data_IF_365121926951
#
_entry.id   IF_365121926951
#
_cell.length_a   1.000
_cell.length_b   1.000
_cell.length_c   1.000
_cell.angle_alpha   90.00
_cell.angle_beta   90.00
_cell.angle_gamma   90.00
#
_symmetry.space_group_name_H-M   'P 1'
#
loop_
_entity.id
_entity.type
_entity.pdbx_description
1 polymer ?
#
# COMPACT_ATOMS: atom_id res chain seq x y z
N UNK A 1 17.13 -14.42 -54.29
CA UNK A 1 16.54 -16.02 -53.87
C UNK A 1 15.52 -15.21 -52.88
N UNK A 2 14.26 -15.44 -53.05
CA UNK A 2 12.99 -15.11 -52.82
C UNK A 2 12.11 -15.76 -52.10
N UNK A 3 11.82 -15.50 -50.74
CA UNK A 3 10.43 -16.34 -50.30
C UNK A 3 10.24 -15.15 -48.77
N UNK A 4 9.30 -13.95 -48.91
CA UNK A 4 7.93 -13.75 -48.88
C UNK A 4 7.33 -14.87 -48.12
N UNK A 5 6.29 -14.03 -46.68
CA UNK A 5 5.33 -14.05 -46.35
C UNK A 5 5.09 -14.05 -44.97
N UNK A 6 4.41 -12.32 -44.60
CA UNK A 6 3.15 -12.49 -44.57
C UNK A 6 2.47 -12.60 -42.85
N UNK A 7 1.49 -11.86 -42.69
CA UNK A 7 0.46 -10.47 -42.31
C UNK A 7 -0.64 -10.91 -41.27
N UNK A 8 -1.01 -9.70 -41.32
CA UNK A 8 -2.38 -9.35 -40.33
C UNK A 8 -1.62 -9.71 -38.74
N UNK A 9 -2.57 -8.49 -37.88
CA UNK A 9 -3.68 -8.10 -38.18
C UNK A 9 -3.62 -6.23 -37.21
N UNK A 10 -4.20 -5.83 -38.19
CA UNK A 10 -4.80 -4.46 -37.76
C UNK A 10 -5.98 -4.26 -37.88
N UNK A 11 -6.87 -3.82 -37.37
CA UNK A 11 -8.58 -3.62 -37.19
C UNK A 11 -9.25 -4.00 -35.98
N UNK A 12 -9.68 -3.89 -35.08
CA UNK A 12 -11.01 -3.25 -34.88
C UNK A 12 -11.25 -1.79 -34.03
N UNK A 13 -11.71 -0.77 -34.49
CA UNK A 13 -12.40 0.14 -34.10
C UNK A 13 -13.65 0.20 -34.69
N UNK A 14 -14.49 0.32 -34.02
CA UNK A 14 -15.97 1.15 -34.05
C UNK A 14 -16.66 0.93 -33.06
N UNK A 15 -17.90 1.43 -32.56
CA UNK A 15 -19.25 1.24 -32.17
C UNK A 15 -19.46 0.72 -30.84
N UNK A 16 -19.67 1.56 -29.73
CA UNK A 16 -20.75 1.71 -28.64
C UNK A 16 -21.10 2.88 -28.36
N UNK A 17 -21.56 3.62 -28.85
CA UNK A 17 -22.18 4.77 -28.47
C UNK A 17 -23.71 4.40 -27.53
N UNK A 18 -24.15 4.34 -26.59
CA UNK A 18 -25.27 4.22 -25.69
C UNK A 18 -26.12 5.35 -25.00
N UNK A 19 -26.80 6.54 -25.90
CA UNK A 19 -27.42 7.41 -25.06
C UNK A 19 -27.69 6.99 -24.25
N UNK A 20 -27.80 7.49 -23.23
CA UNK A 20 -28.50 7.50 -21.37
C UNK A 20 -29.31 8.60 -21.41
N UNK A 21 -30.71 8.60 -22.28
CA UNK A 21 -31.27 9.77 -21.56
C UNK A 21 -31.61 10.01 -20.17
N UNK A 22 -31.07 11.31 -19.89
CA UNK A 22 -31.41 11.83 -18.26
C UNK A 22 -32.82 12.66 -18.53
N UNK A 23 -33.91 11.98 -18.15
CA UNK A 23 -35.35 12.33 -17.46
C UNK A 23 -35.32 13.41 -16.58
N UNK A 24 -35.83 14.46 -16.66
CA UNK A 24 -36.31 15.75 -15.91
C UNK A 24 -36.87 15.06 -15.07
N UNK A 25 -37.07 15.70 -13.54
CA UNK A 25 -37.60 15.66 -12.47
C UNK A 25 -38.69 16.79 -12.70
N UNK A 26 -40.26 16.61 -12.74
CA UNK A 26 -40.82 17.42 -12.61
C UNK A 26 -41.49 17.53 -11.08
N UNK A 27 -41.23 18.59 -11.10
CA UNK A 27 -41.52 19.55 -9.85
C UNK A 27 -42.91 19.71 -9.82
N UNK A 28 -43.59 19.31 -8.65
CA UNK A 28 -44.65 19.64 -8.22
C UNK A 28 -44.88 20.09 -6.98
N UNK A 29 -44.98 21.31 -6.61
CA UNK A 29 -45.46 22.25 -5.56
C UNK A 29 -46.89 21.88 -5.07
N UNK A 30 -47.06 21.68 -3.85
CA UNK A 30 -48.25 21.24 -3.37
C UNK A 30 -47.98 22.05 -1.53
N UNK A 31 -49.00 22.91 -0.73
CA UNK A 31 -48.72 23.60 -0.01
C UNK A 31 -48.99 22.98 1.58
N UNK A 32 -47.94 23.71 2.27
CA UNK A 32 -48.42 24.00 3.94
C UNK A 32 -49.71 22.99 4.47
N UNK A 33 -48.98 22.53 5.91
CA UNK A 33 -50.01 22.72 6.90
C UNK A 33 -49.13 22.68 8.40
N UNK A 34 -49.33 23.75 9.44
CA UNK A 34 -49.01 23.93 10.40
C UNK A 34 -49.89 23.01 11.16
N UNK A 35 -49.03 22.77 12.20
CA UNK A 35 -49.26 23.17 13.72
C UNK A 35 -48.95 21.78 14.63
N UNK A 36 -48.40 22.66 15.69
CA UNK A 36 -48.19 22.40 16.66
C UNK A 36 -46.75 21.24 17.70
N UNK A 37 -45.97 21.65 17.73
CA UNK A 37 -45.53 21.49 19.47
C UNK A 37 -46.22 20.84 20.15
N UNK A 38 -45.24 19.45 20.63
CA UNK A 38 -44.65 18.77 21.64
C UNK A 38 -43.33 19.25 21.87
N UNK A 39 -43.45 19.63 23.36
CA UNK A 39 -42.21 19.59 23.75
C UNK A 39 -42.02 17.96 24.70
N UNK A 40 -41.37 17.48 23.48
CA UNK A 40 -39.99 16.39 24.29
C UNK A 40 -38.95 17.18 24.35
N UNK A 41 -38.33 17.04 25.76
CA UNK A 41 -37.22 17.34 26.40
C UNK A 41 -36.04 16.49 26.04
N UNK A 42 -34.82 17.37 25.26
CA UNK A 42 -34.03 17.45 24.61
C UNK A 42 -33.05 16.49 26.07
N UNK A 43 -33.36 15.54 26.34
CA UNK A 43 -32.00 15.41 27.39
C UNK A 43 -30.36 15.61 26.46
N UNK A 44 -29.78 16.42 26.68
CA UNK A 44 -28.55 16.67 26.05
C UNK A 44 -27.38 15.72 26.64
N UNK A 45 -27.84 14.25 26.08
CA UNK A 45 -26.91 13.69 25.81
C UNK A 45 -25.33 14.44 25.46
N UNK A 46 -23.94 14.14 25.76
CA UNK A 46 -23.11 14.69 24.83
C UNK A 46 -23.11 13.89 23.54
N UNK A 47 -23.10 14.49 22.31
CA UNK A 47 -22.90 14.34 21.19
C UNK A 47 -21.30 13.62 21.61
N UNK A 48 -20.95 12.74 21.29
CA UNK A 48 -19.47 11.93 21.07
C UNK A 48 -18.96 12.48 19.92
N UNK A 49 -18.14 13.05 19.66
CA UNK A 49 -17.46 13.16 18.29
C UNK A 49 -17.50 11.68 17.73
N UNK A 50 -17.37 11.80 16.27
CA UNK A 50 -17.28 10.46 15.50
C UNK A 50 -15.93 9.70 16.21
N UNK A 51 -15.10 10.64 16.17
CA UNK A 51 -13.48 9.95 16.99
C UNK A 51 -14.01 9.29 18.19
N UNK A 52 -14.81 10.17 19.41
CA UNK A 52 -15.19 9.32 20.64
C UNK A 52 -15.55 8.16 20.55
N UNK A 53 -16.67 8.32 19.62
CA UNK A 53 -16.83 7.14 19.03
C UNK A 53 -16.26 5.63 18.88
N UNK A 54 -15.63 6.16 17.74
CA UNK A 54 -14.80 4.90 17.06
C UNK A 54 -13.66 4.49 18.56
N UNK A 55 -13.49 4.99 19.36
CA UNK A 55 -12.55 5.02 20.51
C UNK A 55 -13.07 3.96 21.36
N UNK A 56 -14.23 4.23 22.02
CA UNK A 56 -14.99 3.98 22.81
C UNK A 56 -15.59 2.55 22.04
N UNK A 57 -16.34 2.14 20.91
CA UNK A 57 -16.46 1.39 20.25
C UNK A 57 -15.82 -0.11 20.65
N UNK A 58 -14.36 0.69 20.49
CA UNK A 58 -12.95 -0.25 20.06
C UNK A 58 -12.86 -0.89 21.06
N UNK A 59 -12.56 -0.25 22.05
CA UNK A 59 -12.73 -0.21 23.48
C UNK A 59 -13.31 -1.02 24.70
N UNK A 60 -14.45 -0.82 24.72
CA UNK A 60 -15.63 -1.28 25.19
C UNK A 60 -15.51 -2.82 24.72
N UNK A 61 -15.94 -2.82 23.40
CA UNK A 61 -16.52 -4.18 22.64
C UNK A 61 -15.63 -5.03 21.68
N UNK A 62 -14.16 -4.63 21.91
CA UNK A 62 -13.51 -5.54 21.44
C UNK A 62 -12.91 -6.70 20.44
N UNK A 63 -14.36 -7.70 20.90
CA UNK A 63 -14.90 -8.78 20.28
C UNK A 63 -15.73 -8.55 19.01
N UNK A 64 -16.88 -7.63 18.92
CA UNK A 64 -17.74 -6.99 17.90
C UNK A 64 -16.81 -6.54 17.12
N UNK A 65 -17.36 -6.87 15.94
CA UNK A 65 -16.78 -6.41 14.38
C UNK A 65 -17.27 -5.19 13.96
N UNK A 66 -18.45 -4.48 14.20
CA UNK A 66 -19.07 -3.53 14.23
C UNK A 66 -18.50 -1.91 14.16
N UNK A 67 -17.69 -2.24 15.23
CA UNK A 67 -16.98 -1.19 15.57
C UNK A 67 -15.74 -0.96 15.03
N UNK A 68 -15.16 -1.87 14.16
CA UNK A 68 -14.16 -1.96 13.64
C UNK A 68 -14.18 -1.54 12.21
N UNK A 69 -15.72 -1.88 11.76
CA UNK A 69 -15.95 -1.73 10.34
C UNK A 69 -16.25 0.17 10.13
N UNK A 70 -17.27 0.29 11.42
CA UNK A 70 -17.28 1.72 11.65
C UNK A 70 -16.19 2.39 11.89
N UNK A 71 -15.08 1.92 12.26
CA UNK A 71 -13.88 3.32 12.18
C UNK A 71 -12.73 3.18 10.94
N UNK A 72 -13.07 1.52 10.55
CA UNK A 72 -12.37 1.38 9.09
C UNK A 72 -13.00 2.43 8.27
N UNK A 73 -14.39 2.33 7.94
CA UNK A 73 -15.27 2.86 6.79
C UNK A 73 -14.70 4.86 7.62
N UNK A 74 -14.89 5.20 8.68
CA UNK A 74 -15.00 6.27 8.87
C UNK A 74 -13.05 7.06 8.47
N UNK A 75 -11.97 5.72 8.27
CA UNK A 75 -10.35 6.19 8.12
C UNK A 75 -10.98 6.12 6.43
N UNK A 76 -11.62 5.65 5.67
CA UNK A 76 -11.47 5.38 4.46
C UNK A 76 -12.34 6.86 4.17
N UNK A 77 -13.20 7.24 4.44
CA UNK A 77 -13.98 8.35 4.06
C UNK A 77 -13.05 9.59 4.41
N UNK A 78 -12.53 9.93 5.34
CA UNK A 78 -11.01 10.54 5.97
C UNK A 78 -9.84 10.55 4.94
N UNK A 79 -9.81 9.57 3.73
CA UNK A 79 -8.77 9.35 2.96
C UNK A 79 -7.74 8.65 3.58
N UNK A 80 -7.80 8.07 4.93
CA UNK A 80 -6.53 7.96 5.67
C UNK A 80 -6.21 6.30 5.76
N UNK A 81 -6.19 6.05 4.37
CA UNK A 81 -6.19 4.46 4.02
C UNK A 81 -5.43 3.37 4.87
N UNK A 82 -4.07 4.07 5.36
CA UNK A 82 -3.36 3.20 6.37
C UNK A 82 -3.54 2.77 7.37
N UNK A 83 -4.21 3.91 7.76
CA UNK A 83 -5.14 3.73 9.54
C UNK A 83 -6.34 3.30 9.41
N UNK A 84 -7.22 3.17 8.02
CA UNK A 84 -8.13 1.99 7.89
C UNK A 84 -7.73 0.79 7.76
N UNK A 85 -6.64 0.33 7.15
CA UNK A 85 -5.96 -0.71 6.98
C UNK A 85 -5.57 -1.39 7.93
N UNK A 86 -4.72 -1.05 9.30
CA UNK A 86 -4.50 -1.36 10.08
C UNK A 86 -5.64 -1.18 11.09
N UNK A 87 -6.68 -1.15 11.66
CA UNK A 87 -7.74 -0.97 12.34
C UNK A 87 -8.68 -2.79 11.71
N UNK A 88 -8.55 -2.47 10.17
CA UNK A 88 -9.32 -3.78 10.00
C UNK A 88 -8.07 -5.38 9.81
N UNK A 89 -7.04 -4.99 9.86
CA UNK A 89 -5.98 -5.88 9.92
C UNK A 89 -5.76 -6.35 12.17
N UNK A 90 -5.99 -5.61 12.18
CA UNK A 90 -6.02 -6.17 13.87
C UNK A 90 -6.70 -6.47 14.11
N UNK A 91 -8.14 -5.88 13.67
CA UNK A 91 -9.47 -6.90 14.23
C UNK A 91 -9.36 -8.60 13.98
N UNK A 92 -8.90 -8.95 12.68
CA UNK A 92 -8.97 -9.92 12.14
C UNK A 92 -8.57 -10.70 13.84
N UNK A 93 -7.75 -10.92 14.41
CA UNK A 93 -7.12 -11.89 15.16
C UNK A 93 -8.04 -11.21 16.72
N UNK A 94 -9.19 -10.61 17.24
CA UNK A 94 -9.86 -9.71 17.84
C UNK A 94 -11.14 -10.28 17.50
N UNK A 95 -11.77 -10.91 16.44
CA UNK A 95 -13.29 -10.86 16.03
C UNK A 95 -13.12 -12.43 16.13
N UNK A 96 -13.99 -13.00 16.82
CA UNK A 96 -14.42 -14.54 16.69
C UNK A 96 -14.95 -14.62 15.18
N UNK A 97 -14.29 -16.02 14.52
CA UNK A 97 -14.47 -16.40 13.16
C UNK A 97 -16.25 -17.08 13.06
N UNK A 98 -16.74 -16.98 14.33
CA UNK A 98 -18.45 -16.88 14.17
C UNK A 98 -18.98 -16.17 14.31
N UNK A 99 -18.48 -14.62 14.48
CA UNK A 99 -19.44 -13.74 14.03
C UNK A 99 -19.67 -13.10 12.59
N UNK A 100 -20.89 -13.21 12.62
CA UNK A 100 -21.24 -13.11 10.92
C UNK A 100 -20.52 -11.72 10.37
N UNK A 101 -19.93 -10.80 10.29
CA UNK A 101 -19.46 -9.41 10.24
C UNK A 101 -18.06 -9.70 9.93
N UNK A 102 -17.42 -11.00 11.05
CA UNK A 102 -15.98 -11.47 10.46
C UNK A 102 -15.62 -11.58 8.78
N UNK A 103 -16.61 -11.94 8.10
CA UNK A 103 -16.24 -11.95 6.49
C UNK A 103 -16.19 -10.37 6.06
N UNK A 104 -17.11 -9.23 6.61
CA UNK A 104 -16.82 -8.06 6.39
C UNK A 104 -15.57 -7.48 6.14
N UNK A 105 -14.84 -7.70 7.37
CA UNK A 105 -13.90 -6.79 7.76
C UNK A 105 -13.08 -7.35 6.69
N UNK A 106 -12.41 -8.92 6.86
CA UNK A 106 -11.50 -9.43 5.25
C UNK A 106 -11.87 -8.88 4.44
N UNK A 107 -13.04 -8.66 3.47
CA UNK A 107 -13.95 -7.72 2.42
C UNK A 107 -13.04 -6.40 2.95
N UNK A 108 -13.52 -5.77 3.55
CA UNK A 108 -13.15 -4.40 3.67
C UNK A 108 -11.69 -3.96 3.68
N UNK A 109 -10.85 -5.13 4.31
CA UNK A 109 -9.12 -5.12 4.43
C UNK A 109 -8.40 -5.86 3.02
N UNK A 110 -9.51 -6.45 2.20
CA UNK A 110 -9.07 -6.76 0.69
C UNK A 110 -8.81 -5.14 -0.22
N UNK A 111 -10.23 -5.11 -0.05
CA UNK A 111 -10.60 -3.70 -0.77
C UNK A 111 -9.58 -2.24 -0.40
N UNK A 112 -9.33 -2.35 0.78
CA UNK A 112 -8.47 -1.38 0.95
C UNK A 112 -7.03 -1.21 0.79
N UNK A 113 -6.47 -2.93 0.61
CA UNK A 113 -5.11 -3.70 0.22
C UNK A 113 -5.16 -3.67 -1.65
N UNK A 114 -6.64 -3.07 -2.56
CA UNK A 114 -6.26 -3.10 -3.54
C UNK A 114 -6.51 -1.65 -3.76
N UNK A 115 -6.98 -0.97 -3.14
CA UNK A 115 -7.19 0.89 -3.56
C UNK A 115 -5.47 1.51 -2.86
N UNK A 116 -4.60 0.87 -2.10
CA UNK A 116 -3.49 1.21 -2.17
C UNK A 116 -2.42 0.41 -3.03
N UNK A 117 -3.11 0.06 -4.14
CA UNK A 117 -1.77 -0.58 -5.58
C UNK A 117 -1.18 -1.52 -4.63
N UNK A 118 -1.79 -2.29 -3.87
CA UNK A 118 -1.11 -3.79 -3.21
C UNK A 118 -1.23 -5.19 -4.13
N UNK A 119 -1.00 -4.85 -5.61
CA UNK A 119 -1.06 -6.03 -6.60
C UNK A 119 -0.79 -6.87 -5.95
N UNK A 120 0.60 -6.84 -5.10
CA UNK A 120 1.57 -7.74 -4.86
C UNK A 120 0.32 -8.89 -3.75
N UNK A 121 -0.64 -8.45 -3.27
CA UNK A 121 -1.35 -9.20 -2.05
C UNK A 121 -2.77 -9.80 -2.79
N UNK A 122 -3.13 -9.07 -4.12
CA UNK A 122 -4.26 -10.01 -4.83
C UNK A 122 -3.68 -11.13 -5.34
N UNK A 123 -2.65 -11.79 -5.81
CA UNK A 123 -2.35 -13.18 -6.43
C UNK A 123 -1.29 -13.84 -5.17
N UNK A 124 -1.30 -15.08 -4.79
CA UNK A 124 -0.58 -15.64 -4.42
C UNK A 124 0.65 -15.47 -5.02
N UNK A 125 1.64 -15.81 -3.63
CA UNK A 125 3.23 -15.34 -3.80
C UNK A 125 4.07 -15.70 -5.39
N UNK A 126 3.52 -17.20 -5.60
CA UNK A 126 4.09 -17.51 -6.63
C UNK A 126 3.81 -16.72 -8.29
N UNK A 127 2.50 -16.50 -8.00
CA UNK A 127 1.66 -15.78 -9.48
C UNK A 127 2.37 -14.70 -9.54
N UNK A 128 2.83 -14.07 -7.98
CA UNK A 128 3.26 -12.41 -8.23
C UNK A 128 4.98 -12.65 -8.74
N UNK A 129 5.60 -13.66 -8.36
CA UNK A 129 7.28 -13.92 -8.83
C UNK A 129 7.02 -14.47 -10.48
N UNK A 130 5.94 -15.09 -10.67
CA UNK A 130 5.80 -15.16 -12.22
C UNK A 130 6.11 -13.78 -12.90
N UNK A 131 4.93 -13.12 -12.44
CA UNK A 131 4.66 -11.16 -13.02
C UNK A 131 5.80 -10.78 -13.26
N UNK A 132 6.64 -10.44 -11.88
CA UNK A 132 8.58 -9.87 -11.83
C UNK A 132 9.28 -10.47 -12.27
N UNK A 133 9.20 -11.95 -13.14
CA UNK A 133 10.33 -12.32 -13.77
C UNK A 133 9.77 -12.29 -15.05
N UNK A 134 9.29 -11.91 -15.53
CA UNK A 134 8.77 -11.38 -16.96
C UNK A 134 8.93 -9.87 -17.09
N UNK A 135 9.44 -9.27 -16.11
CA UNK A 135 10.03 -7.89 -16.17
C UNK A 135 11.42 -7.65 -16.68
N UNK A 136 12.24 -7.09 -17.50
CA UNK A 136 13.39 -6.21 -17.67
C UNK A 136 13.83 -5.70 -16.36
N UNK A 137 15.10 -5.37 -16.02
CA UNK A 137 15.75 -5.40 -15.09
C UNK A 137 15.36 -3.98 -14.71
N UNK A 138 15.49 -3.48 -16.12
CA UNK A 138 15.13 -1.41 -16.26
C UNK A 138 13.80 -1.62 -15.46
N UNK A 139 12.74 -2.13 -16.16
CA UNK A 139 11.59 -2.70 -15.48
C UNK A 139 10.94 -2.70 -14.12
N UNK A 140 11.65 -3.62 -13.21
CA UNK A 140 11.83 -4.06 -12.02
C UNK A 140 12.56 -2.67 -11.51
N UNK A 141 13.32 -2.35 -11.55
CA UNK A 141 14.39 -1.13 -11.27
C UNK A 141 13.05 0.26 -10.81
N UNK A 142 12.38 0.52 -11.91
CA UNK A 142 11.42 1.37 -11.74
C UNK A 142 10.30 1.13 -10.87
N UNK A 143 10.02 -0.80 -10.91
CA UNK A 143 9.12 -1.44 -9.96
C UNK A 143 8.84 -0.64 -8.70
N UNK A 144 10.71 -0.52 -8.19
CA UNK A 144 10.94 -0.32 -6.83
C UNK A 144 10.35 1.57 -6.47
N UNK A 145 10.05 2.39 -7.40
CA UNK A 145 10.02 3.41 -6.86
C UNK A 145 8.33 3.45 -6.71
N UNK A 146 7.15 2.62 -7.32
CA UNK A 146 5.82 2.40 -7.50
C UNK A 146 5.71 2.68 -6.01
N UNK A 147 5.54 1.70 -5.17
CA UNK A 147 5.09 2.49 -3.49
C UNK A 147 6.31 1.59 -2.56
N UNK A 148 5.77 1.35 -1.83
CA UNK A 148 6.92 0.85 -0.40
C UNK A 148 6.33 -0.57 -0.67
N UNK A 149 5.24 -1.30 -0.73
CA UNK A 149 4.89 -2.59 -0.80
C UNK A 149 5.70 -3.60 -2.27
N UNK A 150 5.76 -2.66 -3.23
CA UNK A 150 6.09 -3.07 -4.22
C UNK A 150 7.74 -3.39 -4.27
N UNK A 151 8.64 -1.96 -3.61
CA UNK A 151 9.85 -2.06 -3.24
C UNK A 151 10.00 -3.49 -2.30
N UNK A 152 9.16 -3.16 -1.56
CA UNK A 152 10.02 -4.41 -0.55
C UNK A 152 9.37 -5.69 -1.00
N UNK A 153 8.60 -6.10 -1.82
CA UNK A 153 8.55 -7.23 -2.08
C UNK A 153 9.13 -7.58 -3.02
N UNK A 154 9.80 -6.77 -3.83
CA UNK A 154 11.37 -7.00 -4.72
C UNK A 154 12.23 -7.28 -4.21
N UNK A 155 12.69 -6.51 -3.24
CA UNK A 155 13.89 -6.76 -2.48
C UNK A 155 13.99 -7.35 -1.65
N UNK A 156 12.75 -8.47 -1.50
CA UNK A 156 12.42 -9.59 -0.68
C UNK A 156 12.69 -11.02 -1.47
N UNK A 157 12.31 -10.49 -3.16
CA UNK A 157 12.17 -11.79 -3.80
C UNK A 157 13.60 -12.36 -4.14
N UNK A 158 13.71 -13.22 -4.37
CA UNK A 158 15.37 -13.80 -4.60
C UNK A 158 15.90 -13.71 -6.16
N UNK A 159 14.41 -13.60 -7.04
CA UNK A 159 15.26 -13.71 -8.50
C UNK A 159 15.74 -12.21 -8.64
N UNK A 160 15.30 -11.15 -8.05
CA UNK A 160 15.27 -10.15 -8.39
C UNK A 160 17.00 -9.49 -8.39
N UNK A 161 17.56 -10.19 -7.20
CA UNK A 161 19.12 -10.16 -6.90
C UNK A 161 19.67 -11.03 -8.00
N UNK A 162 18.94 -12.41 -8.86
CA UNK A 162 19.57 -13.21 -9.58
C UNK A 162 19.88 -12.70 -10.77
N UNK A 163 18.84 -11.60 -11.63
CA UNK A 163 18.99 -11.29 -12.58
C UNK A 163 19.96 -9.93 -12.36
N UNK A 164 20.57 -9.19 -11.19
CA UNK A 164 21.31 -8.41 -11.15
C UNK A 164 22.89 -9.06 -11.23
N UNK A 165 23.16 -10.24 -10.66
CA UNK A 165 24.17 -11.18 -11.58
C UNK A 165 24.80 -11.42 -12.25
N UNK A 166 23.92 -11.12 -13.49
CA UNK A 166 23.94 -11.41 -14.95
C UNK A 166 25.10 -9.78 -15.43
N UNK A 167 24.44 -8.76 -14.80
CA UNK A 167 24.66 -7.33 -15.40
C UNK A 167 26.41 -6.90 -14.72
N UNK A 168 25.87 -6.91 -12.53
CA UNK A 168 26.41 -6.43 -11.76
C UNK A 168 26.90 -7.79 -11.28
N UNK A 169 28.40 -8.32 -11.26
CA UNK A 169 28.92 -9.46 -10.70
C UNK A 169 28.75 -9.82 -9.44
N UNK A 170 28.58 -8.42 -8.21
CA UNK A 170 28.64 -8.75 -6.80
C UNK A 170 27.61 -8.71 -6.10
N UNK A 171 26.46 -8.72 -6.29
CA UNK A 171 25.37 -8.56 -5.75
C UNK A 171 24.92 -10.04 -5.76
N UNK A 172 25.71 -11.24 -5.06
CA UNK A 172 25.05 -12.05 -5.12
C UNK A 172 23.83 -12.34 -3.82
N UNK A 173 23.50 -13.80 -3.82
CA UNK A 173 22.87 -14.16 -2.84
C UNK A 173 22.90 -14.08 -1.82
N UNK A 174 24.27 -14.41 -1.37
CA UNK A 174 24.94 -14.16 0.24
C UNK A 174 24.76 -12.82 0.40
N UNK A 175 24.98 -11.81 0.15
CA UNK A 175 25.00 -10.10 -0.08
C UNK A 175 23.42 -10.24 0.36
N UNK A 176 22.47 -10.20 -0.77
CA UNK A 176 21.15 -9.97 -0.63
C UNK A 176 20.61 -10.53 0.86
N UNK A 177 20.99 -12.10 0.91
CA UNK A 177 20.32 -12.46 2.29
C UNK A 177 21.12 -12.14 3.88
N UNK A 178 22.38 -11.41 3.30
CA UNK A 178 22.90 -10.72 4.67
C UNK A 178 22.38 -9.21 4.97
N UNK A 179 21.68 -8.86 4.05
CA UNK A 179 21.06 -7.37 3.89
C UNK A 179 19.10 -7.84 4.50
N UNK A 180 18.97 -8.81 4.02
CA UNK A 180 17.70 -9.16 4.23
C UNK A 180 17.64 -9.99 6.06
N UNK A 181 18.69 -10.79 6.51
CA UNK A 181 18.45 -11.19 7.25
C UNK A 181 19.22 -10.43 8.49
N UNK A 182 18.88 -8.74 8.63
CA UNK A 182 18.84 -7.95 9.86
C UNK A 182 19.54 -8.19 11.07
N UNK A 183 20.99 -9.13 11.27
CA UNK A 183 21.63 -9.87 12.23
C UNK A 183 22.73 -8.71 12.52
N UNK A 184 22.98 -8.15 11.02
CA UNK A 184 24.32 -7.55 11.07
C UNK A 184 23.96 -6.21 10.94
N UNK A 185 25.29 -5.81 11.74
CA UNK A 185 25.38 -4.27 12.07
C UNK A 185 26.12 -3.73 11.12
N UNK A 186 26.95 -4.59 10.20
CA UNK A 186 27.49 -3.63 9.03
C UNK A 186 27.22 -4.49 7.95
N UNK A 187 26.69 -3.59 7.04
CA UNK A 187 26.36 -4.16 5.82
C UNK A 187 27.39 -3.62 4.78
N UNK A 188 28.20 -4.57 3.77
CA UNK A 188 28.90 -4.27 2.71
C UNK A 188 28.29 -4.85 1.13
N UNK A 189 28.07 -3.88 0.38
CA UNK A 189 28.15 -4.41 -1.16
C UNK A 189 29.56 -4.03 -1.81
N UNK A 190 30.44 -5.16 -1.89
CA UNK A 190 31.76 -4.77 -2.76
C UNK A 190 31.58 -4.21 -4.49
N UNK A 191 30.53 -3.14 -4.54
CA UNK A 191 30.74 -2.57 -5.82
C UNK A 191 29.97 -1.59 -5.80
N UNK A 192 29.62 -0.70 -7.10
CA UNK A 192 28.60 0.27 -7.27
C UNK A 192 27.57 0.00 -7.24
N UNK A 193 26.59 0.73 -6.72
CA UNK A 193 25.11 0.45 -6.51
C UNK A 193 24.10 1.56 -6.97
N UNK A 194 23.93 1.36 -8.43
CA UNK A 194 22.53 2.50 -9.08
C UNK A 194 22.02 3.04 -8.12
N UNK A 195 21.90 4.51 -7.76
CA UNK A 195 21.28 5.08 -7.27
C UNK A 195 19.61 4.75 -7.21
N UNK A 196 19.29 4.19 -8.49
CA UNK A 196 17.77 3.67 -8.71
C UNK A 196 17.79 2.83 -7.45
N UNK A 197 18.68 2.07 -7.27
CA UNK A 197 18.57 0.82 -6.37
C UNK A 197 18.95 1.42 -4.78
N UNK A 198 19.56 1.95 -4.44
CA UNK A 198 20.13 2.99 -3.13
C UNK A 198 19.16 3.35 -2.27
N UNK A 199 18.37 3.80 -3.19
CA UNK A 199 17.20 5.17 -2.75
C UNK A 199 15.79 3.71 -2.04
N UNK A 200 15.60 3.31 -3.37
CA UNK A 200 14.44 2.12 -2.42
C UNK A 200 15.28 0.95 -1.43
N UNK A 201 16.55 0.77 -1.37
CA UNK A 201 17.08 -0.16 -0.42
C UNK A 201 17.16 0.71 1.04
N UNK A 202 17.78 1.75 1.28
CA UNK A 202 17.35 3.02 2.17
C UNK A 202 16.27 2.71 2.49
N UNK A 203 15.45 3.03 1.60
CA UNK A 203 13.55 3.04 2.55
C UNK A 203 13.34 2.13 2.72
N UNK A 204 13.91 0.74 2.36
CA UNK A 204 13.38 -0.75 2.95
C UNK A 204 13.78 -0.70 4.48
N UNK A 205 15.59 -0.35 4.25
CA UNK A 205 15.74 -0.10 5.82
C UNK A 205 14.96 0.21 6.93
N UNK A 206 14.45 1.44 5.80
CA UNK A 206 13.81 2.15 7.46
C UNK A 206 12.41 1.95 7.67
N UNK A 207 11.69 1.50 6.80
CA UNK A 207 10.60 0.69 6.64
C UNK A 207 10.46 -0.80 7.60
N UNK A 208 11.33 -1.69 7.56
CA UNK A 208 11.38 -2.75 7.72
C UNK A 208 12.05 -3.00 9.61
N UNK A 209 12.60 -1.22 9.81
CA UNK A 209 12.79 -1.09 11.31
C UNK A 209 14.12 -1.82 11.52
N UNK A 210 14.88 -2.32 10.41
CA UNK A 210 16.27 -2.44 10.56
C UNK A 210 17.54 -1.54 11.07
N UNK A 211 17.13 -1.00 12.47
CA UNK A 211 17.94 -0.01 12.98
C UNK A 211 18.64 -0.72 13.67
N UNK A 212 19.75 -1.51 13.17
CA UNK A 212 20.74 -2.28 13.62
C UNK A 212 22.42 -1.67 12.50
N UNK A 213 21.58 -1.82 11.66
CA UNK A 213 22.90 -1.05 10.78
C UNK A 213 23.45 -0.05 11.12
N UNK A 214 24.27 -0.10 11.67
CA UNK A 214 25.66 0.83 12.17
C UNK A 214 26.32 1.49 10.77
N UNK A 215 26.41 0.89 9.65
CA UNK A 215 27.66 0.82 9.04
C UNK A 215 26.87 -0.13 7.70
N UNK A 216 26.90 1.06 6.13
CA UNK A 216 26.51 0.76 5.29
C UNK A 216 27.67 0.85 4.34
N UNK A 217 28.48 0.29 3.95
CA UNK A 217 29.64 0.08 2.58
C UNK A 217 29.83 -0.09 1.72
N UNK A 218 29.43 0.93 0.45
CA UNK A 218 29.46 0.96 -0.95
C UNK A 218 31.14 0.84 -1.70
N UNK A 219 31.14 0.33 -2.54
CA UNK A 219 32.21 0.73 -3.07
C UNK A 219 33.29 1.75 -2.89
N UNK A 220 32.41 2.73 -3.41
CA UNK A 220 33.13 4.45 -3.17
C UNK A 220 32.24 5.10 -2.01
N UNK A 221 31.49 4.00 -1.36
CA UNK A 221 30.25 5.35 -0.49
C UNK A 221 30.13 4.49 0.84
N UNK A 222 30.99 5.30 1.86
CA UNK A 222 30.53 4.53 3.25
C UNK A 222 29.39 5.40 3.80
N UNK A 223 28.19 5.00 4.28
CA UNK A 223 27.49 5.46 5.47
C UNK A 223 27.38 4.59 6.78
N UNK A 224 27.63 5.40 7.65
CA UNK A 224 27.83 5.61 9.07
C UNK A 224 26.44 5.69 9.58
N UNK A 225 26.22 5.04 11.08
CA UNK A 225 24.79 5.40 11.85
C UNK A 225 24.62 6.90 11.41
N UNK A 226 25.13 7.98 11.92
CA UNK A 226 24.71 9.27 11.59
C UNK A 226 24.15 9.42 10.16
N UNK A 227 25.13 9.40 9.33
CA UNK A 227 24.31 9.78 7.89
C UNK A 227 23.07 8.46 7.49
N UNK A 228 22.77 7.28 8.11
CA UNK A 228 21.62 6.40 7.54
C UNK A 228 20.62 7.15 8.65
N UNK A 229 20.84 7.48 9.63
CA UNK A 229 19.80 8.22 11.06
C UNK A 229 19.27 9.68 9.91
N UNK A 230 20.14 10.73 10.02
CA UNK A 230 19.49 11.55 8.63
C UNK A 230 18.52 11.30 7.24
N UNK A 231 18.69 10.26 6.89
CA UNK A 231 18.15 10.03 5.55
C UNK A 231 16.95 9.46 6.46
N UNK A 232 17.07 8.43 7.63
CA UNK A 232 16.00 8.17 8.29
C UNK A 232 14.69 8.99 8.36
N UNK A 233 15.34 10.63 9.11
CA UNK A 233 15.01 11.53 9.74
C UNK A 233 13.99 12.27 8.12
N UNK A 234 15.01 12.23 7.48
CA UNK A 234 14.35 12.85 5.91
C UNK A 234 13.17 11.97 5.46
N UNK A 235 13.09 10.75 5.19
CA UNK A 235 12.15 9.56 4.81
C UNK A 235 10.69 9.86 6.24
N UNK A 236 11.29 10.12 7.46
CA UNK A 236 9.70 10.03 7.93
C UNK A 236 9.11 11.63 8.39
N UNK A 237 10.25 12.50 8.29
CA UNK A 237 9.78 14.40 7.75
C UNK A 237 8.33 14.11 6.90
N UNK A 238 7.15 14.46 7.82
CA UNK A 238 6.13 14.39 7.29
C UNK A 238 5.89 15.55 5.94
N UNK A 239 6.84 16.48 5.47
CA UNK A 239 6.75 17.31 4.80
C UNK A 239 7.36 17.20 3.59
N UNK A 240 8.16 15.65 3.53
CA UNK A 240 8.81 15.39 1.94
C UNK A 240 7.48 14.48 1.47
N UNK A 241 6.79 14.40 1.58
CA UNK A 241 5.95 13.56 0.76
C UNK A 241 4.59 14.52 -0.33
N UNK A 242 4.53 15.67 0.20
CA UNK A 242 3.94 16.32 -0.44
C UNK A 242 4.32 17.02 -1.62
N UNK A 243 5.34 16.59 -2.20
CA UNK A 243 6.04 17.55 -3.25
C UNK A 243 6.76 16.45 -4.64
N UNK A 244 5.95 16.70 -5.85
CA UNK A 244 6.48 15.85 -6.95
C UNK A 244 6.68 14.41 -7.09
N UNK A 245 5.04 14.37 -7.50
CA UNK A 245 4.63 12.95 -7.80
C UNK A 245 3.31 14.21 -8.93
N UNK A 246 3.54 14.27 -10.17
CA UNK A 246 2.68 14.53 -11.12
C UNK A 246 3.45 14.43 -12.47
#
# INVERSE_FOLDING_TARGET
MTVVASKALSHVRDSFSTSLQRSQPVTNDIPMQQQQQGQHREQHLPTLTAQEKETNMIMLESKQADGYLLAGQFNEGQRRYSKGQTIHADSLPKVPLRNPHCWELRRSLKKLNMRRGAFIYLFPYHVSCIIFDHLSHYELTTCLDVCELWSHFILQWPGFWDTHRHKHVFIDRTVASSFLDDKNDHFRIPSYVDNRILGPMLKFVVATSSWRYKHLEFEHMSLKKEHIDLVLEAVQSPNSIGGVLN
#
